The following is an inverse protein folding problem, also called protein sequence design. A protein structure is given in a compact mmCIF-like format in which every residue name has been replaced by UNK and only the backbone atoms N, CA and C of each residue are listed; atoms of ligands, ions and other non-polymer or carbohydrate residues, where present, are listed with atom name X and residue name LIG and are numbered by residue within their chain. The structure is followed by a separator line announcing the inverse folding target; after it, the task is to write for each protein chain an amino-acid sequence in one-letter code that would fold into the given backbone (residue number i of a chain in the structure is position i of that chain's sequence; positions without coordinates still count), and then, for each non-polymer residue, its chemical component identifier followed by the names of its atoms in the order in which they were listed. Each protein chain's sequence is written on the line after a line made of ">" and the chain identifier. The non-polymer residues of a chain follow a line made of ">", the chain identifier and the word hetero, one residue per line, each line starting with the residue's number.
data_IF_563548543625
#
_entry.id   IF_563548543625
#
_cell.length_a   1.000
_cell.length_b   1.000
_cell.length_c   1.000
_cell.angle_alpha   90.00
_cell.angle_beta   90.00
_cell.angle_gamma   90.00
#
_symmetry.space_group_name_H-M   'P 1'
#
loop_
_entity.id
_entity.type
_entity.pdbx_description
1 polymer ?
#
# COMPACT_ATOMS: atom_id res chain seq x y z
N UNK A 1 -10.21 6.41 -16.53
CA UNK A 1 -10.26 5.85 -14.98
C UNK A 1 -9.59 4.51 -15.24
N UNK A 2 -9.92 3.79 -15.64
CA UNK A 2 -8.69 2.15 -16.10
C UNK A 2 -7.57 2.54 -16.02
N UNK A 3 -7.09 3.78 -16.64
CA UNK A 3 -5.58 3.99 -16.68
C UNK A 3 -5.22 4.45 -15.32
N UNK A 4 -5.47 5.18 -14.12
CA UNK A 4 -5.29 5.43 -13.43
C UNK A 4 -4.81 5.06 -12.37
N UNK A 5 -6.00 3.59 -12.14
CA UNK A 5 -5.98 2.95 -11.26
C UNK A 5 -4.21 1.08 -11.99
N UNK A 6 -4.22 1.43 -13.20
CA UNK A 6 -3.03 0.35 -13.78
C UNK A 6 -1.76 1.23 -12.86
N UNK A 7 -1.51 2.55 -13.50
CA UNK A 7 -0.56 3.05 -13.15
C UNK A 7 0.13 3.00 -11.63
N UNK A 8 -0.64 3.01 -11.15
CA UNK A 8 -0.80 3.09 -9.36
C UNK A 8 -0.82 2.07 -9.14
N UNK A 9 -1.08 0.37 -9.54
CA UNK A 9 -0.77 -0.30 -9.43
C UNK A 9 0.94 -1.14 -9.54
N UNK A 10 1.19 -0.61 -10.70
CA UNK A 10 2.48 -0.63 -11.39
C UNK A 10 3.53 -0.37 -10.79
N UNK A 11 3.37 1.20 -10.47
CA UNK A 11 4.13 2.05 -9.02
C UNK A 11 4.14 1.36 -7.98
N UNK A 12 3.43 1.31 -7.30
CA UNK A 12 3.01 0.21 -5.92
C UNK A 12 3.84 -0.78 -6.18
N UNK A 13 3.65 -1.63 -7.27
CA UNK A 13 3.87 -3.01 -6.61
C UNK A 13 5.91 -2.95 -7.45
N UNK A 14 5.97 -2.23 -7.97
CA UNK A 14 7.74 -2.12 -8.26
C UNK A 14 8.22 -1.69 -7.10
N UNK A 15 7.72 -0.62 -6.37
CA UNK A 15 8.09 -0.49 -5.30
C UNK A 15 8.23 -1.63 -4.24
N UNK A 16 7.21 -2.56 -4.30
CA UNK A 16 7.05 -3.65 -3.56
C UNK A 16 8.00 -4.55 -3.90
N UNK A 17 8.67 -4.92 -4.93
CA UNK A 17 9.32 -6.15 -5.75
C UNK A 17 11.01 -5.28 -5.36
N UNK A 18 10.94 -4.26 -5.39
CA UNK A 18 12.67 -3.72 -4.86
C UNK A 18 12.43 -4.08 -3.20
N UNK A 19 11.47 -3.80 -2.46
CA UNK A 19 11.63 -3.87 -0.87
C UNK A 19 11.70 -5.36 -0.80
N UNK A 20 10.99 -6.46 -1.67
CA UNK A 20 11.20 -7.45 -1.42
C UNK A 20 12.41 -8.40 -1.76
N UNK A 21 13.13 -7.70 -2.53
CA UNK A 21 14.26 -7.89 -3.39
C UNK A 21 15.51 -7.57 -2.81
N UNK A 22 15.05 -6.55 -1.90
CA UNK A 22 16.52 -6.10 -0.86
C UNK A 22 16.57 -6.74 0.50
N UNK A 23 15.09 -6.80 0.96
CA UNK A 23 15.35 -7.44 2.52
C UNK A 23 15.17 -8.81 2.35
N UNK A 24 15.23 -9.72 1.25
CA UNK A 24 14.80 -10.93 1.17
C UNK A 24 13.20 -11.54 1.96
N UNK A 25 12.54 -11.06 2.34
CA UNK A 25 11.62 -11.43 3.24
C UNK A 25 10.76 -12.15 2.43
N UNK A 26 10.18 -13.58 2.97
CA UNK A 26 9.16 -14.44 2.81
C UNK A 26 7.73 -13.01 2.64
N UNK A 27 7.10 -13.33 1.29
CA UNK A 27 5.79 -12.76 1.45
C UNK A 27 4.66 -13.27 2.35
N UNK A 28 5.12 -14.49 2.70
CA UNK A 28 4.29 -15.35 4.01
C UNK A 28 4.58 -14.50 5.04
N UNK A 29 5.71 -13.65 5.61
CA UNK A 29 6.21 -13.52 7.16
C UNK A 29 5.08 -12.30 7.12
N UNK A 30 4.61 -11.43 6.26
CA UNK A 30 4.29 -10.19 6.21
C UNK A 30 2.62 -10.49 6.67
N UNK A 31 2.67 -9.26 8.01
CA UNK A 31 1.37 -10.04 8.90
C UNK A 31 0.18 -8.60 8.15
N UNK A 32 0.70 -7.64 8.38
CA UNK A 32 0.55 -6.24 8.17
C UNK A 32 0.66 -5.49 6.50
N UNK A 33 0.14 -4.99 6.04
CA UNK A 33 -0.06 -3.98 4.92
C UNK A 33 -0.97 -2.73 4.97
N UNK A 34 -0.05 -1.63 5.19
CA UNK A 34 -0.90 -0.53 5.39
C UNK A 34 -0.64 0.54 3.92
N UNK A 35 -1.92 0.29 3.13
CA UNK A 35 -1.90 1.66 2.20
C UNK A 35 -2.22 2.75 2.72
N UNK A 36 -1.67 3.78 2.01
CA UNK A 36 -2.19 5.33 2.40
C UNK A 36 -1.75 5.98 1.12
N UNK A 37 -3.29 5.96 0.34
CA UNK A 37 -3.51 7.04 -0.83
C UNK A 37 -4.29 7.78 -0.61
N UNK A 38 -4.19 8.91 -0.66
CA UNK A 38 -5.17 10.42 -0.39
C UNK A 38 -6.10 10.12 -1.60
N UNK A 39 -5.97 10.57 -2.76
CA UNK A 39 -6.53 10.54 -3.84
C UNK A 39 -6.93 9.77 -4.89
N UNK A 40 -6.76 8.52 -4.39
CA UNK A 40 -7.30 7.39 -5.23
C UNK A 40 -8.07 5.87 -4.35
N UNK A 41 -9.04 6.20 -4.00
CA UNK A 41 -9.42 4.79 -3.14
C UNK A 41 -10.63 4.18 -4.29
N UNK A 42 -10.01 3.13 -5.21
CA UNK A 42 -11.49 2.62 -5.99
C UNK A 42 -11.59 1.88 -4.79
N UNK A 43 -12.78 1.04 -5.73
CA UNK A 43 -13.42 -0.66 -4.82
C UNK A 43 -13.56 -1.65 -6.43
N UNK A 44 -12.58 -2.74 -6.05
CA UNK A 44 -11.90 -2.83 -4.70
C UNK A 44 -10.51 -2.54 -4.41
N UNK A 45 -10.31 -1.84 -2.97
CA UNK A 45 -9.40 -1.44 -2.54
C UNK A 45 -8.29 -1.43 -3.18
N UNK A 46 -6.83 -0.47 -3.26
CA UNK A 46 -5.48 -1.15 -3.70
C UNK A 46 -4.79 -1.35 -2.54
N UNK A 47 -5.25 -1.79 -1.07
CA UNK A 47 -4.36 -2.96 -0.22
C UNK A 47 -5.11 -4.42 -0.94
N UNK A 48 -6.33 -4.62 -1.18
CA UNK A 48 -6.92 -5.95 -1.89
C UNK A 48 -5.92 -6.25 -3.08
N UNK A 49 -5.90 -5.19 -3.89
CA UNK A 49 -5.38 -6.25 -5.20
C UNK A 49 -3.93 -6.06 -5.26
N UNK A 50 -2.77 -5.59 -3.83
CA UNK A 50 -1.58 -5.64 -3.52
C UNK A 50 -1.66 -7.01 -3.01
N UNK A 51 -2.72 -7.69 -2.01
CA UNK A 51 -2.58 -8.93 -1.09
C UNK A 51 -3.10 -9.90 -2.07
N UNK A 52 -3.66 -9.67 -2.83
CA UNK A 52 -4.14 -10.70 -4.39
C UNK A 52 -2.67 -10.93 -4.98
N UNK A 53 -2.33 -9.65 -5.76
CA UNK A 53 -1.24 -9.90 -6.25
C UNK A 53 -0.16 -10.73 -6.14
N UNK A 54 0.54 -10.55 -4.80
CA UNK A 54 1.67 -11.20 -3.90
C UNK A 54 1.44 -12.24 -3.60
N UNK A 55 -0.06 -13.04 -3.14
CA UNK A 55 -0.13 -14.00 -2.80
C UNK A 55 0.56 -13.77 -0.89
N UNK A 56 0.13 -12.78 -0.63
CA UNK A 56 0.35 -12.51 0.89
C UNK A 56 -0.90 -13.42 1.69
N UNK A 57 -0.30 -13.72 2.90
CA UNK A 57 -0.83 -14.76 3.97
C UNK A 57 -2.45 -14.37 3.95
N UNK A 58 -3.57 -15.44 3.98
CA UNK A 58 -4.70 -14.95 3.62
C UNK A 58 -5.28 -14.77 5.36
N UNK A 59 -4.54 -14.22 6.30
CA UNK A 59 -4.90 -13.65 7.17
C UNK A 59 -4.21 -11.89 7.23
N UNK A 60 -3.74 -11.49 6.37
CA UNK A 60 -3.15 -10.91 6.53
C UNK A 60 -3.78 -9.45 6.48
N UNK A 61 -3.41 -8.89 7.68
CA UNK A 61 -4.15 -7.21 8.28
C UNK A 61 -3.78 -5.93 7.08
N UNK A 62 -4.93 -5.97 6.28
CA UNK A 62 -4.64 -4.82 5.31
C UNK A 62 -5.68 -4.04 5.67
N UNK A 63 -4.99 -2.36 5.53
CA UNK A 63 -5.60 -0.94 5.65
C UNK A 63 -5.18 -0.38 4.65
N UNK A 64 -6.11 0.23 4.42
CA UNK A 64 -6.22 1.05 3.15
C UNK A 64 -6.64 2.58 3.91
N UNK A 65 -5.95 3.65 3.89
CA UNK A 65 -6.30 4.99 4.94
C UNK A 65 -5.82 6.07 3.19
N UNK A 66 -7.32 7.26 3.60
CA UNK A 66 -7.26 8.03 2.34
C UNK A 66 -6.54 9.21 3.22
N UNK A 67 -6.10 9.42 4.10
CA UNK A 67 -5.23 10.41 4.77
C UNK A 67 -4.30 10.41 5.80
N UNK A 68 -3.16 11.20 5.43
CA UNK A 68 -1.88 10.90 6.58
C UNK A 68 -0.87 9.45 7.30
N UNK A 69 0.44 9.75 5.82
CA UNK A 69 1.35 9.26 6.24
C UNK A 69 2.07 9.21 7.54
N UNK A 70 1.95 10.11 8.79
CA UNK A 70 2.02 9.43 10.01
C UNK A 70 1.52 8.53 10.62
N UNK A 71 -0.11 8.64 10.58
CA UNK A 71 -0.75 7.73 11.38
C UNK A 71 -0.59 6.08 10.57
N UNK A 72 0.04 5.91 9.37
CA UNK A 72 0.11 4.79 9.06
C UNK A 72 1.46 3.99 9.55
N UNK A 73 2.41 5.20 9.73
CA UNK A 73 3.64 4.58 10.54
C UNK A 73 3.20 4.27 11.79
N UNK A 74 2.37 5.18 12.72
CA UNK A 74 2.17 5.11 14.14
C UNK A 74 1.46 3.70 14.38
N UNK A 75 0.57 3.44 12.94
CA UNK A 75 -0.23 1.63 12.99
C UNK A 75 0.29 1.02 12.73
N UNK A 76 1.51 1.22 12.09
CA UNK A 76 2.59 -0.06 12.31
C UNK A 76 3.30 -0.30 13.32
N UNK A 77 3.78 0.59 14.23
CA UNK A 77 4.34 0.68 15.30
C UNK A 77 3.72 0.21 16.31
N UNK A 78 2.79 0.61 16.74
CA UNK A 78 1.48 -0.13 17.56
C UNK A 78 1.43 -1.77 17.06
N UNK A 79 0.92 -2.21 16.11
CA UNK A 79 0.74 -3.68 15.34
C UNK A 79 1.95 -4.42 16.08
N UNK A 80 3.63 -3.95 15.31
CA UNK A 80 4.98 -4.46 15.56
C UNK A 80 4.69 -4.68 17.33
N UNK A 81 4.31 -3.82 17.91
CA UNK A 81 4.45 -4.12 19.58
C UNK A 81 3.80 -5.22 20.07
N UNK A 82 2.19 -5.61 19.49
CA UNK A 82 1.40 -6.56 20.16
C UNK A 82 2.32 -8.12 19.38
N UNK A 83 2.63 -7.66 18.43
CA UNK A 83 2.75 -9.07 17.20
C UNK A 83 4.19 -9.28 17.29
N UNK A 84 5.14 -10.15 18.08
CA UNK A 84 5.93 -10.32 17.72
C UNK A 84 6.88 -11.44 16.21
N UNK A 85 7.82 -10.43 16.03
CA UNK A 85 8.32 -11.38 14.47
C UNK A 85 7.57 -11.18 13.54
N UNK A 86 6.46 -10.14 13.36
CA UNK A 86 5.67 -9.65 12.56
C UNK A 86 6.50 -9.55 11.34
N UNK A 87 6.44 -8.94 10.05
CA UNK A 87 6.78 -7.70 9.40
C UNK A 87 5.35 -6.76 8.88
N UNK A 88 5.62 -5.64 8.47
CA UNK A 88 4.80 -4.45 8.68
C UNK A 88 5.38 -3.67 6.96
N UNK A 89 4.52 -3.66 6.14
CA UNK A 89 4.59 -2.67 5.17
C UNK A 89 3.79 -1.37 4.96
N UNK A 90 4.30 -0.62 4.72
CA UNK A 90 3.42 0.46 4.71
C UNK A 90 3.91 1.31 3.13
N UNK A 91 3.05 1.14 2.52
CA UNK A 91 2.99 2.03 1.02
C UNK A 91 2.36 3.36 1.14
N UNK A 92 2.92 4.29 1.13
CA UNK A 92 2.93 5.74 0.03
C UNK A 92 2.33 5.89 -0.89
N UNK A 93 1.60 6.37 -1.39
CA UNK A 93 1.19 6.70 -3.22
C UNK A 93 0.99 7.78 -3.36
N UNK A 94 1.40 9.51 -3.68
CA UNK A 94 0.66 10.56 -4.23
C UNK A 94 0.51 10.11 -5.41
N UNK A 95 -0.66 10.70 -6.08
CA UNK A 95 -0.92 10.77 -7.44
C UNK A 95 -1.59 11.75 -7.77
N UNK A 96 -0.80 12.67 -8.22
CA UNK A 96 -1.39 14.18 -8.74
C UNK A 96 -2.50 13.92 -10.27
N UNK A 97 -2.21 12.94 -10.84
CA UNK A 97 -3.10 12.74 -12.48
C UNK A 97 -4.65 12.96 -12.20
N UNK A 98 -5.32 13.23 -10.78
CA UNK A 98 -6.69 12.82 -10.62
C UNK A 98 -6.99 14.71 -10.33
N UNK A 99 -6.21 15.61 -9.75
CA UNK A 99 -6.31 16.99 -9.32
C UNK A 99 -5.19 18.06 -10.31
N UNK A 100 -5.03 17.44 -11.43
CA UNK A 100 -4.41 18.06 -12.46
C UNK A 100 -5.06 19.06 -12.92
N UNK A 101 -4.84 20.83 -12.41
CA UNK A 101 -5.59 21.66 -13.08
C UNK A 101 -5.23 22.34 -14.36
N UNK A 102 -5.71 22.20 -15.19
CA UNK A 102 -5.03 22.64 -16.82
C UNK A 102 -4.76 23.58 -16.98
N UNK A 103 -5.40 24.48 -15.76
CA UNK A 103 -5.16 25.86 -15.98
C UNK A 103 -7.09 26.41 -16.89
N UNK A 104 -6.78 27.25 -16.97
CA UNK A 104 -8.44 28.33 -17.74
C UNK A 104 -7.52 29.33 -18.06
N UNK A 105 -7.66 29.27 -19.69
CA UNK A 105 -7.16 30.59 -20.29
C UNK A 105 -7.64 31.89 -19.70
#
# INVERSE_FOLDING_TARGET
>A
MCTARKEVEDVMFGAIDDLLAKTSINPKDIEILIVNCSLFNPTPSLSANIVNHYKFRGNIKSFNLASAKVISTDLAKNFLQVHSNSYAIVVSTENITLNWYTGND
#
